data_IF_035947296051
#
_entry.id   IF_035947296051
#
_cell.length_a   1.000
_cell.length_b   1.000
_cell.length_c   1.000
_cell.angle_alpha   90.00
_cell.angle_beta   90.00
_cell.angle_gamma   90.00
#
_symmetry.space_group_name_H-M   'P 1'
#
loop_
_entity.id
_entity.type
_entity.pdbx_description
1 polymer ?
#
# COMPACT_ATOMS: atom_id res chain seq x y z
N UNK A 1 -22.36 -14.84 10.63
CA UNK A 1 -23.07 -15.14 9.18
C UNK A 1 -23.94 -16.88 8.88
N UNK A 2 -23.39 -17.75 8.90
CA UNK A 2 -24.75 -18.73 8.97
C UNK A 2 -25.60 -19.03 9.84
N UNK A 3 -26.04 -18.28 10.87
CA UNK A 3 -27.23 -18.27 11.42
C UNK A 3 -28.27 -17.33 10.87
N UNK A 4 -27.95 -16.52 9.24
CA UNK A 4 -28.87 -16.11 8.58
C UNK A 4 -28.32 -14.86 8.81
N UNK A 5 -27.45 -14.07 8.66
CA UNK A 5 -27.03 -12.43 8.86
C UNK A 5 -26.73 -12.62 7.61
N UNK A 6 -26.73 -11.77 7.06
CA UNK A 6 -25.67 -10.86 5.76
C UNK A 6 -24.81 -10.28 5.86
N UNK A 7 -25.29 -8.85 6.92
CA UNK A 7 -24.07 -8.24 7.50
C UNK A 7 -24.07 -8.10 8.68
N UNK A 8 -22.54 -8.12 9.00
CA UNK A 8 -22.31 -8.12 10.63
C UNK A 8 -21.25 -7.46 10.72
N UNK A 9 -21.05 -6.52 11.89
CA UNK A 9 -19.99 -5.41 12.49
C UNK A 9 -20.01 -5.47 13.59
N UNK A 10 -18.74 -5.73 14.24
CA UNK A 10 -18.52 -5.25 15.34
C UNK A 10 -16.99 -4.43 15.65
N UNK A 11 -17.21 -3.56 16.77
CA UNK A 11 -15.92 -2.79 17.14
C UNK A 11 -15.43 -3.68 18.45
N UNK A 12 -14.09 -3.93 18.37
CA UNK A 12 -13.58 -5.34 19.40
C UNK A 12 -12.38 -4.97 19.78
N UNK A 13 -11.98 -5.09 20.69
CA UNK A 13 -10.41 -5.08 21.04
C UNK A 13 -9.89 -6.82 20.72
N UNK A 14 -8.81 -6.23 20.14
CA UNK A 14 -8.15 -7.48 19.36
C UNK A 14 -6.37 -7.66 19.82
N UNK A 15 -6.30 -8.55 20.75
CA UNK A 15 -5.08 -8.98 20.93
C UNK A 15 -3.65 -9.74 19.87
N UNK A 16 -2.47 -9.09 19.62
CA UNK A 16 -1.95 -10.07 19.02
C UNK A 16 -0.73 -10.01 19.61
N UNK A 17 0.65 -10.99 19.14
CA UNK A 17 1.80 -11.35 20.11
C UNK A 17 2.50 -10.52 18.90
N UNK A 18 3.07 -9.51 18.85
CA UNK A 18 3.67 -9.00 17.86
C UNK A 18 4.96 -7.88 18.52
N UNK A 19 5.65 -7.80 17.76
CA UNK A 19 7.09 -6.71 18.25
C UNK A 19 6.18 -5.40 17.68
N UNK A 20 6.47 -4.48 18.84
CA UNK A 20 6.49 -2.92 18.92
C UNK A 20 6.90 -2.46 17.87
N UNK A 21 6.12 -1.53 17.02
CA UNK A 21 6.73 -0.91 16.03
C UNK A 21 5.28 0.11 16.36
N UNK A 22 5.93 2.00 15.24
CA UNK A 22 5.21 3.19 15.05
C UNK A 22 4.16 2.99 15.41
N UNK A 23 3.25 2.29 14.25
CA UNK A 23 1.89 1.51 14.00
C UNK A 23 1.31 0.34 14.54
N UNK A 24 1.96 -0.28 15.56
CA UNK A 24 1.82 -1.77 15.74
C UNK A 24 1.75 -1.78 17.22
N UNK A 25 0.55 -1.94 17.79
CA UNK A 25 0.67 -2.67 19.57
C UNK A 25 -0.13 -3.65 19.71
N UNK A 26 0.15 -4.33 20.81
CA UNK A 26 -0.50 -5.93 21.14
C UNK A 26 -1.59 -5.82 21.15
N UNK A 27 -2.47 -4.89 21.72
CA UNK A 27 -3.92 -4.48 22.04
C UNK A 27 -4.23 -3.22 20.95
N UNK A 28 -5.30 -3.41 20.43
CA UNK A 28 -5.51 -2.69 19.65
C UNK A 28 -7.07 -2.63 19.11
N UNK A 29 -8.25 -1.69 18.26
CA UNK A 29 -9.66 -2.24 18.44
C UNK A 29 -9.81 -2.22 16.64
N UNK A 30 -10.44 -2.95 16.61
CA UNK A 30 -11.00 -3.41 15.50
C UNK A 30 -12.63 -2.80 15.24
N UNK A 31 -12.62 -2.36 13.79
CA UNK A 31 -13.69 -2.58 13.16
C UNK A 31 -13.79 -3.64 12.43
N UNK A 32 -14.51 -4.71 13.01
CA UNK A 32 -14.51 -6.49 11.81
C UNK A 32 -15.79 -6.15 11.52
N UNK A 33 -15.78 -5.92 10.10
CA UNK A 33 -17.11 -6.64 9.43
C UNK A 33 -17.42 -7.61 8.19
N UNK A 34 -18.43 -8.29 8.50
CA UNK A 34 -18.44 -9.60 7.20
C UNK A 34 -19.84 -9.14 6.96
N UNK A 35 -19.45 -9.73 5.55
CA UNK A 35 -20.90 -9.60 4.85
C UNK A 35 -20.68 -10.73 3.88
N UNK A 36 -21.94 -11.35 3.34
CA UNK A 36 -22.56 -12.33 2.63
C UNK A 36 -22.57 -11.70 0.86
N UNK A 37 -22.81 -12.70 0.27
CA UNK A 37 -23.43 -12.56 -1.18
C UNK A 37 -22.77 -11.45 -1.87
N UNK A 38 -21.05 -10.81 -1.78
CA UNK A 38 -20.71 -9.87 -2.49
C UNK A 38 -19.15 -10.20 -2.93
N UNK A 39 -19.11 -9.04 -3.75
CA UNK A 39 -17.52 -9.11 -4.50
C UNK A 39 -16.68 -8.12 -3.98
N UNK A 40 -15.68 -8.20 -4.64
CA UNK A 40 -14.43 -7.53 -4.10
C UNK A 40 -14.85 -5.89 -3.84
N UNK A 41 -15.61 -5.58 -5.14
CA UNK A 41 -16.21 -4.18 -5.37
C UNK A 41 -16.95 -3.46 -4.39
N UNK A 42 -17.96 -4.47 -3.87
CA UNK A 42 -18.92 -4.22 -3.14
C UNK A 42 -18.73 -3.85 -1.66
N UNK A 43 -17.49 -4.92 -1.02
CA UNK A 43 -16.85 -4.58 -0.19
C UNK A 43 -15.91 -2.76 -0.08
N UNK A 44 -15.48 -3.02 -1.31
CA UNK A 44 -14.40 -1.53 -1.50
C UNK A 44 -15.58 -0.48 -1.34
N UNK A 45 -16.77 -0.78 -2.09
CA UNK A 45 -17.59 0.61 -2.32
C UNK A 45 -18.25 0.79 -0.52
N UNK A 46 -18.22 0.20 0.20
CA UNK A 46 -18.87 0.47 2.02
C UNK A 46 -17.81 0.67 2.28
N UNK A 47 -16.26 0.05 2.39
CA UNK A 47 -15.17 0.88 2.66
C UNK A 47 -14.70 2.46 2.95
N UNK A 48 -14.85 2.49 1.39
CA UNK A 48 -14.79 3.51 0.82
C UNK A 48 -15.99 5.11 1.51
N UNK A 49 -17.20 5.00 1.29
CA UNK A 49 -17.80 5.52 2.34
C UNK A 49 -17.89 5.99 3.46
N UNK A 50 -16.97 4.43 4.21
CA UNK A 50 -17.08 4.78 5.77
C UNK A 50 -15.87 5.41 5.89
N UNK A 51 -15.00 5.64 4.92
CA UNK A 51 -13.27 6.41 5.11
C UNK A 51 -13.93 7.57 4.76
N UNK A 52 -14.84 7.85 3.48
CA UNK A 52 -15.35 9.38 3.38
C UNK A 52 -15.83 10.12 4.62
N UNK A 53 -16.65 9.67 5.13
CA UNK A 53 -18.20 10.32 6.12
C UNK A 53 -16.99 10.34 7.72
N UNK A 54 -15.55 9.19 7.90
CA UNK A 54 -15.12 9.95 9.07
C UNK A 54 -14.33 10.93 8.96
N UNK A 55 -13.46 10.95 7.43
CA UNK A 55 -12.72 11.91 7.21
C UNK A 55 -13.59 13.21 6.97
N UNK A 56 -14.81 13.39 6.61
CA UNK A 56 -15.71 14.61 6.47
C UNK A 56 -15.77 15.08 7.90
N UNK A 57 -16.53 14.07 8.82
CA UNK A 57 -16.95 14.36 10.34
C UNK A 57 -16.39 14.40 11.46
N UNK A 58 -14.96 14.50 11.27
CA UNK A 58 -13.79 14.59 12.28
C UNK A 58 -12.81 15.34 11.88
N UNK A 59 -12.66 15.52 10.75
CA UNK A 59 -11.70 16.31 9.93
C UNK A 59 -11.69 17.40 9.30
N UNK A 60 -12.99 17.80 8.59
CA UNK A 60 -14.11 18.57 7.71
C UNK A 60 -12.85 18.45 6.46
N UNK A 61 -12.73 17.25 6.09
CA UNK A 61 -11.62 17.05 5.11
C UNK A 61 -12.89 15.85 3.98
N UNK A 62 -12.40 16.45 2.47
CA UNK A 62 -13.68 15.67 1.69
C UNK A 62 -12.18 14.86 0.85
N UNK A 63 -12.91 13.51 0.73
CA UNK A 63 -12.17 12.48 0.09
C UNK A 63 -12.92 12.28 -1.08
N UNK A 64 -12.77 12.34 -2.11
CA UNK A 64 -13.26 11.90 -3.89
C UNK A 64 -13.09 10.24 -3.81
N UNK A 65 -14.47 9.97 -4.34
CA UNK A 65 -14.21 8.74 -4.51
C UNK A 65 -14.81 8.46 -5.83
N UNK A 66 -14.83 7.21 -6.27
CA UNK A 66 -14.26 6.22 -6.11
C UNK A 66 -11.91 6.36 -5.65
N UNK A 67 -11.87 5.55 -4.55
CA UNK A 67 -10.15 5.49 -4.72
C UNK A 67 -9.74 4.80 -5.67
N UNK A 68 -8.49 5.73 -6.05
CA UNK A 68 -7.40 4.76 -7.04
C UNK A 68 -7.18 3.81 -6.48
N UNK A 69 -7.74 2.66 -7.20
CA UNK A 69 -7.06 0.99 -7.55
C UNK A 69 -5.97 0.73 -8.17
N UNK A 70 -5.55 0.55 -7.51
CA UNK A 70 -3.71 0.16 -7.69
C UNK A 70 -3.38 -1.69 -8.22
N UNK A 71 -3.30 -2.45 -9.18
CA UNK A 71 -2.83 -3.71 -8.74
C UNK A 71 -1.62 -3.97 -8.40
N UNK A 72 -1.18 -4.95 -7.50
CA UNK A 72 -0.16 -5.64 -7.14
C UNK A 72 1.26 -5.34 -8.00
N UNK A 73 0.90 -5.69 -9.33
CA UNK A 73 1.90 -5.93 -10.12
C UNK A 73 2.94 -4.56 -10.25
N UNK A 74 1.36 -3.16 -10.93
CA UNK A 74 1.68 -1.94 -10.85
C UNK A 74 2.40 -1.03 -10.01
N UNK A 75 1.89 -1.98 -8.20
CA UNK A 75 2.59 -1.45 -7.02
C UNK A 75 3.94 -1.68 -6.82
N UNK A 76 4.28 -2.85 -6.85
CA UNK A 76 5.59 -3.52 -7.43
C UNK A 76 6.80 -2.45 -8.07
N UNK A 77 5.91 -2.55 -9.20
CA UNK A 77 6.89 -1.57 -10.56
C UNK A 77 7.05 -0.51 -10.13
N UNK A 78 6.26 0.03 -9.97
CA UNK A 78 6.36 1.76 -9.46
C UNK A 78 6.85 2.02 -8.50
N UNK A 79 6.94 1.18 -7.21
CA UNK A 79 7.37 1.77 -6.22
C UNK A 79 8.01 0.93 -5.02
N UNK A 80 8.03 -0.57 -5.60
CA UNK A 80 8.74 -1.33 -4.55
C UNK A 80 8.05 -1.97 -3.70
N UNK A 81 6.73 -1.44 -3.34
CA UNK A 81 5.78 -1.65 -1.94
C UNK A 81 4.40 -1.92 -2.45
N UNK A 82 4.28 -2.94 -2.17
CA UNK A 82 2.50 -3.34 -1.72
C UNK A 82 1.80 -2.07 -1.32
N UNK A 83 2.19 -1.45 -0.54
CA UNK A 83 1.55 0.04 0.24
C UNK A 83 2.32 0.77 -0.26
N UNK A 84 1.94 2.02 -1.52
CA UNK A 84 3.04 2.90 -1.86
C UNK A 84 2.43 4.07 -1.40
N UNK A 85 3.63 4.89 -1.14
CA UNK A 85 2.93 6.12 -0.78
C UNK A 85 3.01 7.30 -1.81
N UNK A 86 1.55 7.52 -2.65
CA UNK A 86 1.49 8.32 -4.08
C UNK A 86 1.76 9.61 -3.85
N UNK A 87 1.73 10.31 -2.88
CA UNK A 87 2.22 11.74 -2.18
C UNK A 87 3.16 12.55 -2.58
N UNK A 88 4.35 11.66 -2.77
CA UNK A 88 5.49 12.43 -2.99
C UNK A 88 6.14 12.19 -4.93
N UNK A 89 5.50 11.31 -5.36
CA UNK A 89 5.89 11.20 -6.42
C UNK A 89 6.94 10.68 -6.87
N UNK A 90 7.55 9.85 -6.22
CA UNK A 90 8.81 9.30 -6.48
C UNK A 90 8.61 8.15 -7.05
N UNK A 91 8.96 7.27 -8.49
CA UNK A 91 8.95 6.29 -8.61
C UNK A 91 10.17 6.04 -8.84
N UNK A 92 9.93 3.99 -9.02
CA UNK A 92 10.93 3.33 -9.31
C UNK A 92 11.43 3.41 -10.76
N UNK A 93 12.65 4.14 -11.22
CA UNK A 93 12.87 3.62 -12.96
C UNK A 93 13.76 1.75 -12.86
N UNK A 94 13.37 1.87 -13.70
CA UNK A 94 14.34 0.47 -14.52
C UNK A 94 15.39 0.50 -14.94
N UNK A 95 16.97 0.81 -14.30
CA UNK A 95 17.61 0.95 -15.12
C UNK A 95 18.44 -0.36 -15.85
N UNK A 96 17.90 -1.65 -15.62
CA UNK A 96 18.86 -2.43 -15.66
C UNK A 96 19.76 -2.65 -17.18
N UNK A 97 19.10 -2.01 -18.04
CA UNK A 97 19.36 -2.15 -19.87
C UNK A 97 20.57 -1.78 -19.48
N UNK A 98 20.81 -0.47 -18.85
CA UNK A 98 21.86 0.40 -18.52
C UNK A 98 23.08 0.05 -17.65
N UNK A 99 22.70 -0.99 -16.63
CA UNK A 99 23.92 -1.33 -15.93
C UNK A 99 24.17 -3.09 -16.28
N UNK A 100 23.42 -3.37 -17.48
CA UNK A 100 23.49 -4.94 -17.29
C UNK A 100 25.51 -5.12 -17.34
N UNK A 101 26.10 -4.34 -18.60
CA UNK A 101 27.51 -4.30 -18.62
C UNK A 101 28.62 -2.94 -17.59
N UNK A 102 27.77 -2.90 -16.45
CA UNK A 102 28.78 -2.02 -15.99
C UNK A 102 29.36 -2.68 -15.17
N UNK A 103 30.90 -2.17 -14.81
CA UNK A 103 31.87 -2.68 -13.64
C UNK A 103 31.55 -3.34 -12.56
N UNK A 104 30.21 -2.94 -12.10
CA UNK A 104 29.58 -2.91 -10.89
C UNK A 104 28.98 -4.31 -10.73
N UNK A 105 29.80 -5.34 -10.31
CA UNK A 105 29.19 -6.98 -10.29
C UNK A 105 28.22 -7.13 -9.77
N UNK A 106 27.34 -6.20 -8.42
CA UNK A 106 26.03 -6.67 -8.30
C UNK A 106 25.07 -6.36 -8.92
N UNK A 107 25.07 -5.20 -10.02
CA UNK A 107 24.11 -4.77 -11.00
C UNK A 107 24.03 -6.01 -12.06
N UNK A 108 25.71 -6.07 -12.84
CA UNK A 108 25.45 -6.89 -13.69
C UNK A 108 25.15 -8.01 -13.26
N UNK A 109 25.52 -9.04 -12.29
CA UNK A 109 25.08 -10.39 -11.38
C UNK A 109 23.75 -10.40 -11.68
N UNK A 110 22.92 -9.51 -11.10
CA UNK A 110 21.76 -9.15 -10.81
C UNK A 110 20.94 -9.47 -12.57
N UNK A 111 20.89 -8.64 -13.24
CA UNK A 111 20.65 -9.07 -14.58
C UNK A 111 20.90 -9.73 -15.34
N UNK A 112 21.93 -10.84 -15.21
CA UNK A 112 22.43 -11.57 -15.76
C UNK A 112 21.46 -12.68 -15.64
N UNK A 113 20.74 -12.48 -14.11
CA UNK A 113 20.09 -13.62 -13.42
C UNK A 113 18.86 -12.93 -13.81
N UNK A 114 18.31 -12.38 -14.73
CA UNK A 114 17.07 -11.72 -14.77
C UNK A 114 16.41 -10.62 -14.04
N UNK A 115 17.11 -10.46 -13.15
CA UNK A 115 16.37 -9.86 -12.17
C UNK A 115 16.54 -8.19 -12.79
N UNK A 116 15.66 -7.65 -11.99
CA UNK A 116 15.64 -6.04 -12.41
C UNK A 116 16.79 -4.76 -11.43
N UNK A 117 17.09 -4.23 -11.95
CA UNK A 117 18.16 -3.17 -10.89
C UNK A 117 16.82 -1.87 -11.22
N UNK A 118 16.49 -1.31 -10.70
CA UNK A 118 15.25 0.08 -10.00
C UNK A 118 16.41 0.86 -9.40
N UNK A 119 16.26 1.89 -9.80
CA UNK A 119 16.48 3.16 -8.45
C UNK A 119 15.36 4.77 -8.86
N UNK A 120 15.64 5.27 -8.28
CA UNK A 120 15.30 6.60 -7.47
C UNK A 120 15.56 7.80 -8.26
N UNK A 121 15.30 8.55 -8.99
CA UNK A 121 15.76 9.88 -9.51
C UNK A 121 15.44 11.36 -9.04
N UNK A 122 15.66 12.00 -7.94
CA UNK A 122 15.59 12.61 -6.86
C UNK A 122 16.44 14.13 -7.91
N UNK A 123 15.33 14.70 -8.50
CA UNK A 123 16.39 15.87 -9.57
C UNK A 123 16.61 16.71 -8.69
N UNK A 124 17.42 17.60 -8.65
CA UNK A 124 17.84 18.79 -8.09
C UNK A 124 18.16 19.10 -6.47
N UNK A 125 17.81 17.82 -6.23
CA UNK A 125 18.45 17.35 -4.68
C UNK A 125 20.31 16.65 -4.19
N UNK A 126 20.72 16.91 -5.40
CA UNK A 126 22.46 16.03 -4.96
C UNK A 126 23.02 16.65 -4.03
N UNK A 127 22.69 18.09 -3.33
CA UNK A 127 23.71 19.00 -2.42
C UNK A 127 22.93 18.35 -1.22
N UNK A 128 21.32 18.22 -0.91
CA UNK A 128 20.82 18.13 0.21
C UNK A 128 21.06 16.44 0.80
N UNK A 129 21.03 15.70 0.04
CA UNK A 129 21.96 14.34 0.27
C UNK A 129 23.06 14.17 0.32
N UNK A 130 23.85 13.26 1.61
CA UNK A 130 25.33 13.03 1.08
C UNK A 130 25.20 11.60 1.41
#
# INVERSE_FOLDING_TARGET
>A
MVSGMDRYFQIVKCFRDEDLRADRQPEFTQIDCEMSFVEEEDVRAIMEKMIQRIFKEVLNVEVTLPLPVMPYAEAMERYGSDKPDTRFGYELTNISDIVANCGFGVFANATKKGMSVRGINVEGKAEEFT
#
